data_IF_066222692030
#
_entry.id   IF_066222692030
#
_cell.length_a   1.000
_cell.length_b   1.000
_cell.length_c   1.000
_cell.angle_alpha   90.00
_cell.angle_beta   90.00
_cell.angle_gamma   90.00
#
_symmetry.space_group_name_H-M   'P 1'
#
loop_
_entity.id
_entity.type
_entity.pdbx_description
1 polymer ?
#
# COMPACT_ATOMS: atom_id res chain seq x y z
N UNK A 1 -7.12 12.04 19.11
CA UNK A 1 -6.82 10.59 19.63
C UNK A 1 -5.79 10.41 18.55
N UNK A 2 -6.69 9.64 17.05
CA UNK A 2 -5.74 9.52 16.18
C UNK A 2 -4.15 9.74 16.35
N UNK A 3 -3.64 10.96 16.52
CA UNK A 3 -2.13 11.40 16.12
C UNK A 3 -1.21 10.60 16.98
N UNK A 4 -1.52 10.19 18.15
CA UNK A 4 -0.58 9.16 18.76
C UNK A 4 -0.15 8.21 18.48
N UNK A 5 -1.08 7.43 17.26
CA UNK A 5 -1.04 6.44 16.61
C UNK A 5 -0.67 5.93 15.43
N UNK A 6 0.07 7.15 14.68
CA UNK A 6 0.28 7.08 13.62
C UNK A 6 1.44 6.84 13.88
N UNK A 7 2.33 6.80 14.38
CA UNK A 7 4.06 6.33 14.57
C UNK A 7 4.07 4.81 14.91
N UNK A 8 2.63 4.45 15.70
CA UNK A 8 2.40 2.74 15.78
C UNK A 8 2.42 2.22 14.46
N UNK A 9 1.53 2.74 13.94
CA UNK A 9 1.04 2.34 12.42
C UNK A 9 1.81 2.33 11.09
N UNK A 10 3.03 3.30 11.22
CA UNK A 10 4.24 3.60 10.85
C UNK A 10 5.35 2.20 11.00
N UNK A 11 5.60 2.46 11.84
CA UNK A 11 6.58 1.26 12.77
C UNK A 11 5.85 -0.21 12.39
N UNK A 12 4.22 -0.51 12.77
CA UNK A 12 4.06 -1.92 12.24
C UNK A 12 4.14 -2.06 10.46
N UNK A 13 3.73 -1.07 10.02
CA UNK A 13 3.61 -1.33 8.42
C UNK A 13 5.26 -1.70 8.28
N UNK A 14 6.09 -1.02 8.70
CA UNK A 14 7.60 -1.36 8.78
C UNK A 14 7.94 -2.59 8.51
N UNK A 15 7.63 -3.36 10.22
CA UNK A 15 7.72 -4.55 10.47
C UNK A 15 6.90 -5.13 9.59
N UNK A 16 5.82 -5.20 9.04
CA UNK A 16 5.09 -6.10 8.12
C UNK A 16 5.62 -6.35 6.86
N UNK A 17 6.71 -5.45 5.77
CA UNK A 17 7.66 -4.69 5.38
C UNK A 17 8.57 -5.41 5.28
N UNK A 18 9.12 -5.64 6.44
CA UNK A 18 10.69 -6.40 6.61
C UNK A 18 11.09 -7.87 6.73
N UNK A 19 9.25 -8.10 7.42
CA UNK A 19 9.41 -9.62 7.75
C UNK A 19 9.04 -10.32 5.99
N UNK A 20 8.01 -9.71 5.39
CA UNK A 20 7.72 -9.97 3.80
C UNK A 20 8.97 -10.11 3.11
N UNK A 21 9.84 -9.17 3.62
CA UNK A 21 10.90 -8.83 2.67
C UNK A 21 12.22 -9.96 3.18
N UNK A 22 11.70 -10.36 4.05
CA UNK A 22 12.71 -11.65 5.08
C UNK A 22 12.38 -12.48 4.21
N UNK A 23 11.36 -12.67 4.56
CA UNK A 23 11.09 -14.10 3.83
C UNK A 23 10.72 -14.36 1.95
N UNK A 24 10.85 -13.27 1.45
CA UNK A 24 11.37 -13.54 -0.01
C UNK A 24 12.37 -13.67 0.12
N UNK A 25 13.66 -13.20 0.60
CA UNK A 25 14.63 -13.07 0.59
C UNK A 25 15.39 -14.86 0.94
N UNK A 26 14.62 -15.69 1.62
CA UNK A 26 15.35 -16.99 2.11
C UNK A 26 14.20 -17.74 1.55
N UNK A 27 13.15 -17.22 0.38
CA UNK A 27 12.99 -18.44 -0.97
C UNK A 27 13.86 -19.02 -1.58
N UNK A 28 13.86 -20.18 -2.32
CA UNK A 28 15.08 -21.43 -2.62
C UNK A 28 14.77 -20.62 -3.95
N UNK A 29 16.19 -20.37 -4.42
CA UNK A 29 16.05 -20.23 -6.13
C UNK A 29 14.99 -21.20 -6.62
N UNK A 30 14.65 -21.20 -7.53
CA UNK A 30 13.94 -22.03 -8.85
C UNK A 30 14.74 -21.66 -10.34
N UNK A 31 15.11 -22.44 -11.12
CA UNK A 31 15.99 -22.65 -12.18
C UNK A 31 15.33 -23.74 -13.15
N UNK A 32 14.83 -23.01 -14.30
CA UNK A 32 14.38 -23.30 -15.49
C UNK A 32 15.32 -23.71 -16.92
N UNK A 33 15.30 -25.02 -17.06
CA UNK A 33 15.92 -25.25 -18.45
C UNK A 33 14.99 -26.24 -19.41
N UNK A 34 15.85 -25.53 -20.69
CA UNK A 34 14.69 -25.95 -21.75
C UNK A 34 15.24 -26.52 -23.20
N UNK A 35 14.59 -27.81 -23.38
CA UNK A 35 15.36 -28.23 -24.26
C UNK A 35 14.10 -28.23 -25.47
N UNK A 36 14.25 -28.51 -26.95
CA UNK A 36 13.51 -28.22 -27.87
C UNK A 36 13.49 -29.74 -29.12
N UNK A 37 12.32 -29.85 -29.05
CA UNK A 37 11.64 -30.96 -30.18
C UNK A 37 10.99 -30.35 -31.39
N UNK A 38 11.87 -30.60 -32.58
CA UNK A 38 11.25 -30.57 -34.10
C UNK A 38 10.33 -31.72 -33.74
N UNK A 39 9.17 -31.65 -34.60
CA UNK A 39 8.48 -32.70 -35.02
C UNK A 39 8.44 -32.35 -36.18
N UNK A 40 9.07 -33.53 -37.76
CA UNK A 40 9.02 -33.74 -38.78
C UNK A 40 7.58 -34.22 -38.87
N UNK A 41 6.93 -33.77 -39.64
CA UNK A 41 5.64 -34.15 -40.53
C UNK A 41 6.07 -34.85 -41.93
N UNK A 42 5.68 -35.86 -42.49
CA UNK A 42 5.71 -36.53 -43.79
C UNK A 42 4.75 -35.45 -44.37
N UNK A 43 4.82 -34.24 -45.07
CA UNK A 43 3.69 -33.75 -46.00
C UNK A 43 2.77 -34.80 -45.95
N UNK A 44 1.18 -33.82 -45.60
CA UNK A 44 0.00 -34.58 -45.97
C UNK A 44 -0.41 -33.92 -47.23
N UNK A 45 0.19 -34.29 -48.56
CA UNK A 45 -0.43 -33.45 -49.46
C UNK A 45 -1.68 -32.91 -49.33
N UNK A 46 -1.96 -31.35 -48.90
CA UNK A 46 -2.83 -31.11 -49.62
C UNK A 46 -3.58 -31.18 -50.60
N UNK A 47 -4.49 -31.89 -51.44
CA UNK A 47 -4.63 -31.09 -52.76
C UNK A 47 -4.88 -29.92 -52.42
N UNK A 48 -4.47 -29.01 -53.31
CA UNK A 48 -5.38 -27.47 -53.44
C UNK A 48 -6.72 -27.48 -53.92
N UNK A 49 -7.62 -27.25 -52.50
CA UNK A 49 -8.93 -27.48 -53.04
C UNK A 49 -9.20 -25.62 -53.19
N UNK A 50 -9.75 -24.94 -53.88
CA UNK A 50 -10.41 -23.99 -54.65
C UNK A 50 -11.37 -22.99 -53.31
N UNK A 51 -11.10 -23.55 -52.25
CA UNK A 51 -12.20 -22.01 -51.07
C UNK A 51 -10.88 -22.05 -50.06
N UNK A 52 -10.27 -21.09 -50.10
CA UNK A 52 -9.19 -20.64 -49.36
C UNK A 52 -9.48 -20.37 -47.88
N UNK A 53 -10.75 -19.80 -47.34
CA UNK A 53 -11.01 -19.52 -46.41
C UNK A 53 -11.56 -20.72 -45.22
N UNK A 54 -12.10 -21.68 -45.73
CA UNK A 54 -12.51 -22.59 -44.89
C UNK A 54 -11.35 -23.87 -45.05
N UNK A 55 -10.77 -23.98 -46.12
CA UNK A 55 -9.50 -24.56 -46.19
C UNK A 55 -8.41 -24.49 -44.88
N UNK A 56 -8.31 -23.13 -44.59
CA UNK A 56 -7.55 -22.62 -43.85
C UNK A 56 -7.57 -22.97 -42.57
N UNK A 57 -9.02 -22.49 -41.94
CA UNK A 57 -9.72 -23.13 -40.98
C UNK A 57 -9.35 -24.18 -40.72
N UNK A 58 -9.45 -25.35 -41.11
CA UNK A 58 -9.39 -26.79 -40.96
C UNK A 58 -8.00 -27.23 -41.33
N UNK A 59 -6.64 -26.65 -41.79
CA UNK A 59 -5.65 -26.63 -41.48
C UNK A 59 -5.10 -26.29 -40.64
N UNK A 60 -5.64 -24.62 -39.83
CA UNK A 60 -4.79 -24.36 -38.86
C UNK A 60 -5.81 -25.26 -37.48
N UNK A 61 -7.26 -26.03 -37.46
CA UNK A 61 -7.59 -26.59 -36.76
C UNK A 61 -6.69 -28.17 -36.45
N UNK A 62 -6.38 -28.62 -38.02
CA UNK A 62 -5.55 -30.16 -37.46
C UNK A 62 -4.35 -30.19 -37.22
N UNK A 63 -3.38 -29.09 -37.46
CA UNK A 63 -2.08 -28.98 -36.57
C UNK A 63 -2.14 -28.37 -35.59
N UNK A 64 -3.00 -27.33 -35.27
CA UNK A 64 -3.53 -27.21 -33.31
C UNK A 64 -3.87 -28.50 -32.73
N UNK A 65 -4.80 -29.62 -33.39
CA UNK A 65 -4.88 -31.10 -32.56
C UNK A 65 -4.13 -31.95 -32.90
N UNK A 66 -2.62 -31.68 -33.89
CA UNK A 66 -1.79 -32.77 -33.79
C UNK A 66 -0.76 -32.11 -33.07
N UNK A 67 -0.37 -30.71 -32.63
CA UNK A 67 0.34 -30.51 -31.59
C UNK A 67 -0.33 -30.54 -30.15
N UNK A 68 -0.60 -30.86 -30.15
CA UNK A 68 -1.85 -30.96 -28.35
C UNK A 68 -2.07 -32.34 -28.46
N UNK A 69 -1.82 -33.20 -29.23
CA UNK A 69 -2.04 -34.49 -28.97
C UNK A 69 -0.81 -34.91 -28.79
N UNK A 70 0.84 -34.26 -29.55
CA UNK A 70 2.17 -34.10 -29.19
C UNK A 70 2.31 -34.18 -27.49
N UNK A 71 1.70 -32.62 -27.67
CA UNK A 71 1.86 -32.20 -26.05
C UNK A 71 1.45 -33.16 -24.92
N UNK A 72 0.36 -34.06 -25.06
CA UNK A 72 -0.23 -34.95 -24.47
C UNK A 72 0.53 -36.14 -23.87
N UNK A 73 1.42 -36.68 -25.16
CA UNK A 73 2.09 -37.54 -25.12
C UNK A 73 3.44 -37.66 -24.34
N UNK A 74 3.99 -35.81 -24.62
CA UNK A 74 5.05 -35.78 -23.37
C UNK A 74 4.42 -35.81 -22.21
N UNK A 75 3.68 -35.60 -21.52
CA UNK A 75 2.88 -35.19 -21.02
C UNK A 75 2.80 -36.83 -20.06
N UNK A 76 2.36 -37.83 -20.93
CA UNK A 76 2.02 -38.93 -20.51
C UNK A 76 2.62 -39.59 -19.44
N UNK A 77 1.78 -40.68 -18.53
CA UNK A 77 2.13 -41.31 -17.64
C UNK A 77 3.05 -42.30 -18.23
N UNK A 78 3.48 -42.57 -19.34
CA UNK A 78 4.66 -43.40 -19.32
C UNK A 78 5.89 -43.25 -19.93
N UNK A 79 5.56 -41.93 -20.66
CA UNK A 79 7.09 -40.94 -20.68
C UNK A 79 7.81 -40.64 -19.24
N UNK A 80 6.78 -40.01 -18.60
CA UNK A 80 7.41 -39.75 -17.23
C UNK A 80 7.90 -41.00 -16.76
N UNK A 81 7.31 -42.14 -16.50
CA UNK A 81 7.46 -43.43 -15.49
C UNK A 81 8.83 -43.76 -16.24
N UNK A 82 9.06 -43.88 -17.33
CA UNK A 82 10.56 -43.76 -18.19
C UNK A 82 11.58 -42.59 -17.78
N UNK A 83 11.42 -41.69 -17.75
CA UNK A 83 12.30 -40.53 -17.22
C UNK A 83 12.64 -40.77 -15.87
N UNK A 84 11.48 -41.15 -14.70
CA UNK A 84 11.58 -41.42 -13.55
C UNK A 84 12.99 -42.81 -13.36
N UNK A 85 12.77 -43.64 -13.99
CA UNK A 85 13.69 -44.27 -13.84
C UNK A 85 14.79 -44.34 -14.54
N UNK A 86 15.05 -44.02 -15.73
CA UNK A 86 16.77 -43.52 -16.49
C UNK A 86 17.03 -42.80 -15.40
N UNK A 87 16.32 -41.72 -14.95
CA UNK A 87 17.45 -40.66 -14.00
C UNK A 87 17.49 -41.11 -12.72
N UNK A 88 17.16 -42.50 -12.33
CA UNK A 88 16.95 -43.10 -11.11
C UNK A 88 16.67 -42.04 -9.64
N UNK A 89 15.49 -41.22 -10.30
CA UNK A 89 15.03 -40.27 -9.21
C UNK A 89 14.12 -40.99 -8.35
N UNK A 90 13.61 -42.20 -7.94
CA UNK A 90 12.62 -42.76 -6.87
C UNK A 90 14.34 -42.60 -5.46
N UNK A 91 15.36 -42.73 -5.52
CA UNK A 91 16.65 -42.91 -4.76
C UNK A 91 16.48 -41.47 -4.02
N UNK A 92 16.12 -40.20 -4.69
CA UNK A 92 15.85 -38.98 -4.55
C UNK A 92 15.36 -38.62 -3.20
N UNK A 93 15.67 -38.04 -2.17
CA UNK A 93 14.71 -37.74 -0.96
C UNK A 93 13.11 -37.31 -1.16
N UNK A 94 13.28 -36.28 -2.50
CA UNK A 94 11.81 -35.36 -3.06
C UNK A 94 11.12 -36.58 -3.50
N UNK A 95 11.39 -37.63 -4.10
CA UNK A 95 10.70 -38.31 -4.87
C UNK A 95 10.74 -39.45 -3.95
N UNK A 96 10.79 -40.31 -3.05
CA UNK A 96 10.80 -41.38 -2.00
C UNK A 96 9.96 -40.72 -1.09
N UNK A 97 9.58 -40.12 -0.47
CA UNK A 97 8.74 -39.24 0.41
C UNK A 97 7.24 -39.18 0.05
N UNK A 98 6.75 -39.38 -1.27
CA UNK A 98 5.87 -38.65 -1.97
C UNK A 98 4.83 -40.15 -2.95
N UNK A 99 3.42 -40.02 -2.38
CA UNK A 99 2.78 -41.03 -3.17
C UNK A 99 2.67 -41.30 -4.22
N UNK A 100 2.91 -40.21 -4.98
CA UNK A 100 2.86 -40.12 -6.86
C UNK A 100 3.59 -39.74 -7.69
N UNK A 101 5.22 -40.29 -7.61
CA UNK A 101 5.64 -39.58 -7.56
C UNK A 101 6.47 -39.06 -9.68
N UNK A 102 4.97 -39.49 -10.29
CA UNK A 102 4.94 -38.75 -11.64
C UNK A 102 4.09 -37.61 -11.70
N UNK A 103 2.85 -37.65 -10.36
CA UNK A 103 2.77 -36.27 -10.20
C UNK A 103 3.07 -35.28 -10.08
N UNK A 104 4.46 -35.16 -9.14
CA UNK A 104 5.42 -34.32 -8.46
C UNK A 104 6.16 -33.87 -10.03
N UNK A 105 6.73 -34.97 -10.48
CA UNK A 105 7.37 -34.60 -11.88
C UNK A 105 6.59 -33.62 -13.12
N UNK A 106 5.43 -34.29 -13.18
CA UNK A 106 4.61 -33.57 -14.13
C UNK A 106 4.18 -31.98 -13.71
N UNK A 107 4.36 -31.93 -12.41
CA UNK A 107 4.23 -30.48 -11.76
C UNK A 107 5.24 -29.69 -11.95
N UNK A 108 6.55 -30.05 -12.39
CA UNK A 108 7.98 -29.16 -12.80
C UNK A 108 7.97 -29.57 -14.17
N UNK A 109 7.23 -29.89 -14.57
CA UNK A 109 7.25 -29.92 -16.36
C UNK A 109 6.30 -28.97 -17.05
N UNK A 110 7.37 -28.04 -17.80
CA UNK A 110 5.82 -27.15 -18.81
C UNK A 110 6.08 -27.73 -20.01
N UNK A 111 5.06 -27.64 -20.66
CA UNK A 111 5.07 -28.14 -22.45
C UNK A 111 4.68 -26.87 -23.21
N UNK A 112 5.45 -26.36 -23.88
CA UNK A 112 4.95 -25.07 -24.79
C UNK A 112 5.15 -25.57 -26.02
N UNK A 113 3.65 -25.36 -26.77
CA UNK A 113 4.11 -24.71 -28.59
C UNK A 113 4.40 -23.86 -28.87
N UNK A 114 5.38 -23.50 -29.38
CA UNK A 114 5.39 -22.14 -30.20
C UNK A 114 4.65 -22.38 -31.62
N UNK A 115 3.93 -21.33 -30.80
CA UNK A 115 2.75 -20.94 -32.25
C UNK A 115 3.25 -20.64 -33.83
N UNK A 116 2.77 -21.44 -34.74
CA UNK A 116 3.04 -20.94 -35.98
C UNK A 116 4.37 -22.14 -36.60
N UNK A 117 4.85 -22.67 -36.35
CA UNK A 117 6.08 -23.82 -35.85
C UNK A 117 5.77 -25.01 -35.39
N UNK A 118 6.41 -25.83 -36.17
CA UNK A 118 6.41 -27.36 -35.60
C UNK A 118 7.66 -27.61 -34.13
N UNK A 119 7.67 -26.67 -33.52
CA UNK A 119 8.80 -26.43 -32.39
C UNK A 119 7.63 -27.04 -30.96
N UNK A 120 8.30 -27.56 -30.49
CA UNK A 120 8.19 -28.23 -28.73
C UNK A 120 8.62 -27.73 -28.11
N UNK A 121 8.60 -26.97 -27.17
CA UNK A 121 9.95 -26.35 -25.95
C UNK A 121 9.19 -27.05 -25.09
N UNK A 122 10.10 -28.07 -23.94
CA UNK A 122 10.10 -29.06 -22.79
C UNK A 122 10.98 -28.02 -22.21
N UNK A 123 10.15 -27.36 -21.12
CA UNK A 123 10.90 -27.21 -19.81
C UNK A 123 10.99 -27.59 -18.44
N UNK A 124 11.44 -27.91 -17.75
CA UNK A 124 11.47 -28.55 -16.52
C UNK A 124 11.99 -27.58 -15.13
N UNK A 125 11.69 -27.38 -13.99
CA UNK A 125 11.34 -26.70 -13.29
C UNK A 125 12.19 -27.26 -11.65
N UNK A 126 13.47 -26.56 -11.35
CA UNK A 126 14.00 -27.26 -10.25
C UNK A 126 15.49 -26.51 -9.04
N UNK A 127 15.08 -26.88 -8.00
CA UNK A 127 16.22 -26.26 -7.22
C UNK A 127 17.67 -26.30 -7.26
N UNK A 128 17.64 -27.74 -8.23
CA UNK A 128 19.18 -27.79 -8.71
C UNK A 128 19.13 -27.16 -9.74
N UNK A 129 20.21 -26.49 -10.62
CA UNK A 129 19.92 -26.14 -12.05
C UNK A 129 20.42 -27.42 -13.09
N UNK A 130 21.24 -28.11 -12.39
CA UNK A 130 21.75 -29.52 -13.31
C UNK A 130 20.36 -30.49 -13.30
N UNK A 131 19.82 -30.51 -12.58
CA UNK A 131 18.40 -31.36 -12.38
C UNK A 131 17.41 -31.19 -13.09
N UNK A 132 17.55 -29.74 -13.61
CA UNK A 132 16.21 -28.86 -14.32
C UNK A 132 16.72 -29.46 -15.54
N UNK A 133 18.18 -29.26 -15.78
CA UNK A 133 18.35 -29.61 -16.98
C UNK A 133 18.31 -31.16 -17.58
N UNK A 134 19.01 -32.01 -16.52
CA UNK A 134 18.91 -33.31 -16.74
C UNK A 134 17.03 -33.85 -17.09
N UNK A 135 16.42 -33.30 -16.37
CA UNK A 135 15.26 -33.68 -16.48
C UNK A 135 14.56 -33.35 -17.74
N UNK A 136 14.40 -32.14 -18.40
CA UNK A 136 13.96 -31.68 -19.82
C UNK A 136 15.12 -32.11 -20.59
N UNK A 137 16.20 -32.81 -20.79
CA UNK A 137 16.56 -33.16 -21.91
C UNK A 137 16.69 -35.11 -21.73
N UNK A 138 16.19 -35.64 -20.47
CA UNK A 138 15.51 -36.83 -20.71
C UNK A 138 14.04 -37.03 -21.19
N UNK A 139 12.95 -35.96 -20.52
CA UNK A 139 11.99 -35.57 -21.44
C UNK A 139 11.84 -35.95 -23.31
N UNK A 140 12.70 -35.15 -23.84
CA UNK A 140 13.14 -34.90 -25.13
C UNK A 140 13.33 -35.80 -25.67
N UNK A 141 14.41 -36.83 -24.82
CA UNK A 141 15.09 -38.01 -25.53
C UNK A 141 14.02 -38.99 -25.40
N UNK A 142 13.14 -39.32 -24.21
CA UNK A 142 12.02 -40.11 -23.77
C UNK A 142 10.86 -40.14 -24.79
N UNK A 143 10.38 -39.13 -25.41
CA UNK A 143 9.56 -38.70 -26.71
C UNK A 143 10.71 -38.85 -27.82
N UNK A 144 11.53 -38.95 -27.92
CA UNK A 144 12.11 -39.11 -29.61
C UNK A 144 12.26 -40.78 -29.77
N UNK A 145 12.22 -41.45 -28.44
CA UNK A 145 13.06 -42.78 -28.72
C UNK A 145 11.81 -43.71 -29.23
N UNK A 146 12.10 -44.47 -30.01
CA UNK A 146 10.86 -45.09 -30.21
C UNK A 146 10.17 -46.37 -30.27
N UNK A 147 11.09 -46.71 -28.72
CA UNK A 147 10.75 -47.69 -28.11
C UNK A 147 9.49 -47.58 -27.15
N UNK A 148 8.94 -46.33 -27.10
CA UNK A 148 8.15 -45.53 -26.37
C UNK A 148 7.07 -45.17 -27.06
N UNK A 149 6.78 -45.21 -27.75
CA UNK A 149 5.64 -44.61 -28.80
C UNK A 149 5.28 -45.74 -30.16
N UNK A 150 4.39 -46.75 -29.84
CA UNK A 150 3.46 -47.35 -31.24
C UNK A 150 3.31 -46.80 -32.37
N UNK A 151 3.72 -45.40 -32.42
CA UNK A 151 3.38 -45.02 -33.46
C UNK A 151 4.42 -44.54 -33.98
N UNK A 152 4.91 -45.74 -35.13
CA UNK A 152 6.00 -45.43 -35.90
C UNK A 152 6.16 -44.59 -36.79
N UNK A 153 5.58 -43.29 -37.27
CA UNK A 153 5.22 -42.58 -38.03
C UNK A 153 5.51 -41.22 -38.30
N UNK A 154 6.60 -40.92 -37.51
CA UNK A 154 7.18 -39.29 -37.34
C UNK A 154 8.45 -38.90 -37.02
N UNK A 155 9.58 -38.71 -37.98
CA UNK A 155 10.65 -38.54 -37.41
C UNK A 155 10.91 -36.84 -36.55
N UNK A 156 10.73 -37.44 -35.32
CA UNK A 156 11.19 -36.31 -34.75
C UNK A 156 12.49 -36.37 -34.22
N UNK A 157 13.24 -35.09 -34.22
CA UNK A 157 14.05 -35.14 -33.92
C UNK A 157 14.80 -33.97 -32.28
N UNK A 158 15.19 -34.27 -31.73
CA UNK A 158 16.18 -33.23 -30.13
C UNK A 158 16.75 -32.30 -30.99
N UNK A 159 16.26 -30.90 -31.06
CA UNK A 159 17.15 -29.91 -32.17
C UNK A 159 18.17 -29.26 -30.95
N UNK A 160 18.07 -28.83 -29.71
CA UNK A 160 18.94 -28.13 -29.20
C UNK A 160 18.51 -29.08 -27.81
N UNK A 161 19.79 -29.68 -26.90
CA UNK A 161 19.68 -29.85 -25.50
C UNK A 161 19.37 -28.80 -24.86
N UNK A 162 18.77 -28.83 -23.59
CA UNK A 162 18.78 -27.72 -22.55
C UNK A 162 20.69 -27.61 -21.80
N UNK A 163 20.91 -26.37 -21.74
CA UNK A 163 22.14 -26.44 -21.26
C UNK A 163 21.49 -25.85 -19.32
N UNK A 164 22.88 -25.98 -18.61
CA UNK A 164 22.80 -25.37 -17.36
C UNK A 164 22.28 -23.93 -17.03
N UNK A 165 21.31 -23.87 -16.40
CA UNK A 165 20.81 -22.35 -16.25
C UNK A 165 21.81 -21.72 -14.99
N UNK A 166 22.43 -20.46 -15.75
CA UNK A 166 23.18 -19.99 -14.56
C UNK A 166 22.16 -19.05 -13.81
N UNK A 167 20.89 -18.69 -14.51
CA UNK A 167 20.45 -17.89 -13.23
C UNK A 167 19.17 -18.34 -13.08
N UNK A 168 18.31 -17.78 -11.71
CA UNK A 168 17.64 -18.33 -11.27
C UNK A 168 16.56 -17.40 -11.94
N UNK A 169 15.03 -18.08 -12.12
CA UNK A 169 13.83 -17.58 -12.68
C UNK A 169 13.20 -17.03 -11.92
N UNK A 170 13.08 -17.44 -10.42
CA UNK A 170 12.17 -17.18 -9.85
C UNK A 170 13.08 -17.41 -7.88
N UNK A 171 13.01 -16.25 -7.12
CA UNK A 171 12.35 -14.93 -7.13
C UNK A 171 12.77 -14.01 -7.65
N UNK A 172 12.13 -12.96 -8.79
CA UNK A 172 12.74 -11.99 -8.91
C UNK A 172 13.61 -11.12 -8.10
N UNK A 173 14.32 -10.83 -7.71
CA UNK A 173 14.88 -10.24 -6.78
C UNK A 173 14.96 -8.56 -6.83
N UNK A 174 15.41 -8.07 -8.34
CA UNK A 174 14.64 -6.81 -8.51
C UNK A 174 13.48 -6.60 -8.68
N UNK A 175 12.48 -6.81 -9.19
CA UNK A 175 11.28 -6.82 -9.20
C UNK A 175 10.74 -6.46 -7.74
N UNK A 176 10.92 -7.55 -6.62
CA UNK A 176 10.74 -7.42 -5.49
C UNK A 176 11.21 -6.17 -4.53
N UNK A 177 12.73 -6.00 -4.66
CA UNK A 177 13.22 -5.08 -4.14
C UNK A 177 12.59 -3.11 -4.87
N UNK A 178 12.08 -3.26 -6.03
CA UNK A 178 11.09 -2.06 -6.62
C UNK A 178 10.06 -1.68 -5.99
N UNK A 179 9.44 -2.99 -5.76
CA UNK A 179 7.94 -3.19 -4.65
C UNK A 179 7.90 -2.57 -3.62
N UNK A 180 9.05 -3.05 -2.95
CA UNK A 180 9.29 -2.67 -1.46
C UNK A 180 10.01 -0.95 -1.51
N UNK A 181 10.42 -0.37 -2.48
CA UNK A 181 10.83 0.93 -2.35
C UNK A 181 9.99 1.71 -2.24
N UNK A 182 8.33 1.01 -3.23
CA UNK A 182 7.59 1.81 -4.06
C UNK A 182 6.48 1.68 -2.78
N UNK A 183 6.38 0.75 -1.91
CA UNK A 183 5.66 0.66 -0.36
C UNK A 183 6.32 1.70 0.37
N UNK A 184 7.81 1.54 0.87
CA UNK A 184 7.93 2.35 1.87
C UNK A 184 7.84 3.90 1.26
N UNK A 185 7.65 4.09 0.47
CA UNK A 185 7.29 5.51 -0.32
C UNK A 185 6.29 5.94 -0.05
N UNK A 186 5.50 5.52 -0.06
CA UNK A 186 3.95 5.58 -0.19
C UNK A 186 3.50 5.55 1.21
N UNK A 187 4.51 4.94 2.03
CA UNK A 187 3.81 4.81 3.64
C UNK A 187 4.05 6.52 3.77
N UNK A 188 5.53 6.55 3.52
CA UNK A 188 6.61 7.96 3.73
C UNK A 188 5.61 9.35 3.68
N UNK A 189 4.88 9.27 2.40
CA UNK A 189 4.04 9.77 1.86
C UNK A 189 2.91 10.17 2.61
N UNK A 190 2.09 8.99 3.19
CA UNK A 190 1.15 9.01 3.58
C UNK A 190 1.15 10.09 5.62
N UNK A 191 2.50 9.56 5.44
CA UNK A 191 2.76 9.97 7.44
C UNK A 191 2.47 11.54 6.91
N UNK A 192 3.13 12.22 6.16
CA UNK A 192 3.33 13.36 5.71
C UNK A 192 1.85 14.22 5.40
N UNK A 193 0.84 13.38 4.91
CA UNK A 193 -0.34 13.73 4.65
C UNK A 193 -0.97 13.96 5.99
N UNK A 194 -0.78 13.27 7.07
CA UNK A 194 -1.47 13.14 8.03
C UNK A 194 -0.98 13.78 9.12
N UNK A 195 0.23 14.71 8.90
CA UNK A 195 0.37 15.95 9.40
C UNK A 195 -0.55 17.24 9.22
N UNK A 196 -2.07 16.77 9.25
CA UNK A 196 -3.26 17.63 9.45
C UNK A 196 -2.96 19.25 10.85
N UNK A 197 -2.98 20.12 10.96
CA UNK A 197 -3.03 20.84 11.51
C UNK A 197 -3.92 20.56 13.27
N UNK A 198 -3.27 19.90 13.86
CA UNK A 198 -3.69 18.98 15.00
C UNK A 198 -4.15 20.22 16.84
N UNK A 199 -4.39 21.11 16.06
CA UNK A 199 -4.45 22.38 17.02
C UNK A 199 -6.00 22.27 16.39
N UNK A 200 -6.87 22.05 17.14
CA UNK A 200 -8.47 22.63 17.36
C UNK A 200 -8.54 23.93 17.77
N UNK A 201 -7.67 24.92 17.10
CA UNK A 201 -8.26 26.11 17.26
C UNK A 201 -9.46 26.97 16.93
N UNK A 202 -10.47 27.02 18.64
CA UNK A 202 -11.80 27.37 18.05
C UNK A 202 -11.55 28.56 17.69
N UNK A 203 -12.03 28.60 15.96
CA UNK A 203 -12.14 29.72 15.30
C UNK A 203 -13.40 30.26 15.32
N UNK A 204 -14.91 30.21 15.44
CA UNK A 204 -15.91 30.68 15.60
C UNK A 204 -16.62 30.75 17.38
N UNK A 205 -16.82 31.84 17.64
CA UNK A 205 -17.06 32.06 18.84
C UNK A 205 -18.55 32.05 18.84
N UNK A 206 -19.49 31.54 17.49
CA UNK A 206 -20.75 31.13 17.89
C UNK A 206 -21.04 30.08 17.94
N UNK A 207 -19.96 28.63 17.76
CA UNK A 207 -19.85 27.71 18.11
C UNK A 207 -20.31 27.69 19.95
N UNK A 208 -19.26 28.22 20.56
CA UNK A 208 -19.42 28.29 22.02
C UNK A 208 -20.76 28.85 22.63
N UNK A 209 -21.44 29.95 21.93
CA UNK A 209 -22.93 29.98 22.59
C UNK A 209 -23.70 29.05 22.30
N UNK A 210 -23.84 28.67 21.23
CA UNK A 210 -24.61 27.01 20.88
C UNK A 210 -24.53 26.12 21.62
N UNK A 211 -23.16 25.49 22.16
CA UNK A 211 -22.47 24.35 22.62
C UNK A 211 -22.52 24.80 24.79
N UNK A 212 -22.63 26.00 25.26
CA UNK A 212 -23.01 26.17 26.31
C UNK A 212 -23.80 26.95 27.12
N UNK A 213 -25.29 27.04 26.03
CA UNK A 213 -26.42 27.41 25.83
C UNK A 213 -26.09 28.55 26.44
N UNK A 214 -24.98 29.90 26.85
CA UNK A 214 -25.19 31.09 27.76
C UNK A 214 -24.62 31.86 27.03
N UNK A 215 -25.53 32.92 27.42
CA UNK A 215 -25.26 34.66 26.59
C UNK A 215 -23.73 34.90 26.08
N UNK A 216 -23.53 35.22 25.65
CA UNK A 216 -22.00 35.45 24.84
C UNK A 216 -22.01 37.16 25.13
N UNK A 217 -21.22 37.47 26.55
CA UNK A 217 -21.44 39.19 26.70
C UNK A 217 -20.45 39.85 25.28
N UNK A 218 -19.46 39.22 25.16
CA UNK A 218 -19.05 39.88 23.64
C UNK A 218 -17.24 39.00 23.73
N UNK A 219 -16.72 39.37 22.26
CA UNK A 219 -15.20 38.57 22.28
C UNK A 219 -14.12 39.78 21.96
N UNK A 220 -13.09 39.61 23.09
CA UNK A 220 -12.11 40.59 22.80
C UNK A 220 -11.45 40.39 21.50
N UNK A 221 -10.55 40.79 21.18
CA UNK A 221 -9.76 40.77 20.04
C UNK A 221 -8.45 40.55 20.57
N UNK A 222 -7.26 39.56 19.81
CA UNK A 222 -6.31 39.54 20.08
C UNK A 222 -5.39 40.72 20.10
N UNK A 223 -5.18 41.22 20.88
CA UNK A 223 -4.33 42.41 19.98
C UNK A 223 -2.88 42.46 20.31
N UNK A 224 -2.61 42.69 19.39
CA UNK A 224 -0.78 42.61 19.32
C UNK A 224 -0.48 44.24 19.60
N UNK A 225 0.17 44.00 20.74
CA UNK A 225 0.66 45.55 21.32
C UNK A 225 1.47 45.92 20.30
N UNK A 226 1.32 47.45 20.14
CA UNK A 226 2.16 48.31 19.48
C UNK A 226 3.30 48.60 20.53
N UNK A 227 4.62 47.72 20.12
CA UNK A 227 5.97 47.94 21.11
C UNK A 227 6.66 48.38 21.31
N UNK A 228 6.06 49.79 20.27
CA UNK A 228 7.06 51.12 20.48
C UNK A 228 6.19 51.93 21.60
N UNK A 229 4.90 51.83 21.92
CA UNK A 229 4.59 52.86 22.96
C UNK A 229 4.35 51.81 24.71
N UNK A 230 4.54 50.40 24.82
CA UNK A 230 4.70 49.22 25.96
C UNK A 230 6.14 49.30 26.56
N UNK A 231 6.04 49.68 27.61
CA UNK A 231 7.13 49.77 28.26
C UNK A 231 7.26 48.40 29.39
N UNK A 232 5.79 48.50 30.25
CA UNK A 232 5.97 47.49 30.98
C UNK A 232 4.66 46.78 30.85
N UNK A 233 5.04 45.54 31.37
CA UNK A 233 3.83 44.50 31.60
C UNK A 233 2.51 45.40 32.00
N UNK A 234 2.52 46.21 33.00
CA UNK A 234 1.43 46.84 33.12
C UNK A 234 0.81 47.73 32.38
N UNK A 235 1.25 48.44 31.27
CA UNK A 235 0.80 48.79 30.06
C UNK A 235 0.03 47.87 28.99
N UNK A 236 0.52 46.92 28.88
CA UNK A 236 -0.45 45.72 28.23
C UNK A 236 -1.48 45.28 28.79
N UNK A 237 -1.84 45.12 30.24
CA UNK A 237 -2.77 44.75 30.94
C UNK A 237 -3.91 45.92 30.78
N UNK A 238 -3.75 47.50 30.96
CA UNK A 238 -4.52 48.51 31.23
C UNK A 238 -4.56 49.10 29.91
N UNK A 239 -5.22 48.38 29.05
CA UNK A 239 -5.62 48.32 27.59
C UNK A 239 -6.48 49.79 27.47
N UNK A 240 -7.70 49.57 28.07
CA UNK A 240 -8.74 50.57 28.23
C UNK A 240 -7.90 52.06 28.90
N UNK A 241 -7.03 51.85 29.54
CA UNK A 241 -6.70 52.93 30.11
C UNK A 241 -5.84 54.04 28.83
N UNK A 242 -4.72 53.09 28.62
CA UNK A 242 -3.81 53.95 27.25
C UNK A 242 -4.24 53.86 25.86
N UNK A 243 -5.27 53.58 25.38
CA UNK A 243 -5.90 53.87 23.93
C UNK A 243 -7.01 53.30 24.28
N UNK A 244 -8.23 54.68 24.76
CA UNK A 244 -9.77 54.68 24.52
C UNK A 244 -10.17 54.48 23.23
N UNK A 245 -9.85 54.64 22.27
CA UNK A 245 -10.21 54.06 20.80
C UNK A 245 -10.09 52.97 20.53
N UNK A 246 -8.66 52.21 20.28
CA UNK A 246 -8.61 50.71 20.28
C UNK A 246 -9.76 49.78 20.50
N UNK A 247 -9.55 48.98 19.28
CA UNK A 247 -10.64 47.64 18.93
C UNK A 247 -11.21 47.04 20.30
N UNK A 248 -10.23 46.81 21.20
CA UNK A 248 -9.95 46.19 22.67
C UNK A 248 -11.47 47.00 23.58
N UNK A 249 -11.13 48.73 23.74
CA UNK A 249 -11.30 49.54 24.43
C UNK A 249 -13.31 49.38 23.58
N UNK A 250 -13.55 49.36 22.24
CA UNK A 250 -14.49 48.84 22.15
C UNK A 250 -15.59 47.54 22.20
N UNK A 251 -14.88 47.05 22.69
CA UNK A 251 -14.79 45.39 22.82
C UNK A 251 -15.32 45.45 24.51
N UNK A 252 -14.77 46.13 25.38
CA UNK A 252 -14.74 46.24 26.69
C UNK A 252 -16.09 47.00 27.06
N UNK A 253 -16.36 48.59 26.27
CA UNK A 253 -17.78 49.05 26.34
C UNK A 253 -18.79 48.18 25.79
N UNK A 254 -18.44 47.33 25.25
CA UNK A 254 -19.80 46.01 24.33
C UNK A 254 -20.16 45.75 25.37
N UNK A 255 -19.03 44.59 25.74
CA UNK A 255 -19.55 44.06 27.36
C UNK A 255 -20.37 44.22 28.15
N UNK A 256 -19.78 45.61 28.06
CA UNK A 256 -20.04 46.22 29.51
C UNK A 256 -21.69 46.47 29.45
N UNK A 257 -21.96 47.26 28.77
CA UNK A 257 -23.29 47.64 28.10
C UNK A 257 -24.25 46.42 28.03
N UNK A 258 -23.47 45.13 27.14
CA UNK A 258 -24.19 43.74 27.57
C UNK A 258 -24.56 43.48 29.17
N UNK A 259 -23.59 43.60 30.02
CA UNK A 259 -23.17 43.15 31.10
C UNK A 259 -24.51 44.06 31.98
N UNK A 260 -24.44 44.89 32.29
CA UNK A 260 -25.39 46.04 32.70
C UNK A 260 -26.91 45.96 32.31
N UNK A 261 -27.13 45.35 31.23
CA UNK A 261 -28.37 45.11 30.49
C UNK A 261 -28.93 43.60 30.97
N UNK A 262 -27.87 42.52 30.84
CA UNK A 262 -28.27 41.47 32.17
C UNK A 262 -28.30 41.47 32.89
N UNK A 263 -27.83 42.53 33.95
CA UNK A 263 -27.85 42.39 35.13
C UNK A 263 -29.23 42.94 35.53
N UNK A 264 -29.64 44.36 35.06
CA UNK A 264 -30.97 44.77 35.36
C UNK A 264 -32.35 44.55 34.83
N UNK A 265 -31.87 43.34 33.57
CA UNK A 265 -33.25 42.20 33.36
C UNK A 265 -33.21 41.57 34.07
N UNK A 266 -32.48 41.16 35.08
CA UNK A 266 -32.67 39.93 36.50
C UNK A 266 -32.91 40.53 37.47
N UNK A 267 -33.63 42.29 37.60
CA UNK A 267 -34.56 42.74 38.50
C UNK A 267 -32.79 42.85 40.00
N UNK A 268 -31.80 42.64 39.79
CA UNK A 268 -30.91 42.46 40.60
C UNK A 268 -29.64 43.51 40.48
N UNK A 269 -29.84 44.37 41.83
CA UNK A 269 -28.49 45.05 41.41
C UNK A 269 -27.42 44.22 42.04
N UNK A 270 -26.54 43.52 41.01
CA UNK A 270 -25.56 42.53 41.54
C UNK A 270 -23.94 43.80 41.77
N UNK A 271 -23.79 44.10 42.94
CA UNK A 271 -22.59 44.54 43.64
C UNK A 271 -21.50 44.25 43.18
N UNK A 272 -21.43 42.73 43.15
CA UNK A 272 -20.24 41.66 43.12
C UNK A 272 -20.22 41.32 41.58
N UNK A 273 -19.05 41.02 41.13
CA UNK A 273 -18.96 40.08 39.95
C UNK A 273 -17.83 38.83 39.81
N UNK A 274 -17.07 37.79 39.72
CA UNK A 274 -16.40 37.00 39.52
C UNK A 274 -16.31 36.66 38.91
N UNK A 275 -14.98 36.91 37.80
CA UNK A 275 -14.64 36.55 36.71
C UNK A 275 -13.41 35.27 36.96
N UNK A 276 -14.53 33.89 36.47
CA UNK A 276 -13.03 33.06 36.32
C UNK A 276 -13.03 32.42 34.82
N UNK A 277 -11.71 31.55 34.29
CA UNK A 277 -11.75 30.62 33.39
C UNK A 277 -11.53 29.24 33.41
N UNK A 278 -11.40 28.56 32.30
CA UNK A 278 -11.38 27.35 32.41
C UNK A 278 -10.15 26.31 32.69
N UNK A 279 -8.78 27.30 32.14
CA UNK A 279 -7.23 27.23 32.04
C UNK A 279 -6.55 28.37 32.66
N UNK A 280 -5.18 28.29 33.03
CA UNK A 280 -4.64 28.80 32.95
C UNK A 280 -4.60 30.05 31.81
N UNK A 281 -3.77 31.24 31.69
CA UNK A 281 -3.42 32.04 30.57
C UNK A 281 -4.10 32.25 29.51
N UNK A 282 -5.79 32.01 29.97
CA UNK A 282 -6.76 32.45 29.34
C UNK A 282 -7.34 34.26 28.98
N UNK A 283 -6.44 35.28 29.71
CA UNK A 283 -6.78 36.46 29.76
C UNK A 283 -7.56 37.11 30.89
N UNK A 284 -7.94 36.19 32.11
CA UNK A 284 -8.55 36.24 32.96
C UNK A 284 -8.31 37.82 33.63
N UNK A 285 -7.09 37.65 34.06
CA UNK A 285 -6.43 38.89 34.77
C UNK A 285 -6.79 40.21 34.31
N UNK A 286 -6.64 39.79 33.01
CA UNK A 286 -6.32 40.99 31.74
C UNK A 286 -7.87 41.92 31.55
N UNK A 287 -9.01 40.83 31.53
CA UNK A 287 -10.20 41.22 30.93
C UNK A 287 -10.84 41.97 32.66
N UNK A 288 -10.14 41.09 33.55
CA UNK A 288 -11.08 42.03 35.31
C UNK A 288 -10.01 43.22 35.46
N UNK A 289 -9.26 43.54 34.68
CA UNK A 289 -8.40 44.63 35.22
C UNK A 289 -9.11 45.56 33.89
N UNK A 290 -9.51 45.65 32.67
CA UNK A 290 -9.93 46.33 31.73
C UNK A 290 -11.44 46.41 32.07
N UNK A 291 -12.03 45.67 32.06
CA UNK A 291 -13.66 45.68 32.60
C UNK A 291 -13.95 46.68 34.04
N UNK A 292 -12.50 46.29 34.84
CA UNK A 292 -12.87 47.30 36.04
C UNK A 292 -12.82 49.11 35.64
N UNK A 293 -11.74 49.58 34.91
CA UNK A 293 -11.38 50.64 34.30
C UNK A 293 -12.67 50.70 33.05
N UNK A 294 -13.18 50.13 32.91
CA UNK A 294 -14.06 50.53 31.96
C UNK A 294 -15.01 50.84 32.80
N UNK A 295 -15.52 50.13 33.78
CA UNK A 295 -16.91 50.14 34.64
C UNK A 295 -16.57 51.57 35.87
N UNK A 296 -15.26 51.85 35.91
CA UNK A 296 -15.03 53.17 36.71
C UNK A 296 -15.00 54.02 35.76
N UNK A 297 -14.60 54.25 34.61
CA UNK A 297 -14.39 55.45 33.81
C UNK A 297 -16.01 55.54 33.44
N UNK A 298 -16.94 54.88 33.64
CA UNK A 298 -18.19 55.56 33.72
C UNK A 298 -19.00 55.91 35.18
N UNK A 299 -18.01 56.35 35.56
CA UNK A 299 -18.95 56.65 37.06
C UNK A 299 -18.97 55.95 38.37
N UNK A 300 -18.97 54.42 37.89
CA UNK A 300 -19.18 53.93 38.84
C UNK A 300 -17.63 54.04 39.91
N UNK A 301 -18.21 53.25 41.19
CA UNK A 301 -17.52 53.16 42.26
C UNK A 301 -16.55 51.72 42.28
N UNK A 302 -15.43 51.34 41.69
CA UNK A 302 -15.23 49.77 41.24
C UNK A 302 -14.03 49.52 42.21
N UNK A 303 -14.32 48.50 43.16
CA UNK A 303 -13.19 47.73 43.72
C UNK A 303 -12.53 46.72 43.00
N UNK A 304 -11.60 46.18 42.13
CA UNK A 304 -10.93 44.95 42.16
C UNK A 304 -10.23 44.02 43.21
N UNK A 305 -10.66 42.80 43.60
CA UNK A 305 -9.83 42.17 44.56
C UNK A 305 -9.39 40.99 43.89
N UNK A 306 -8.24 40.84 43.89
CA UNK A 306 -7.46 39.51 43.33
C UNK A 306 -7.39 38.69 44.48
N UNK A 307 -7.87 37.56 44.10
CA UNK A 307 -8.23 36.48 45.69
C UNK A 307 -7.69 34.81 44.51
#
# INVERSE_FOLDING_TARGET
MIMRWKWIMALLFLIIVGLAAWISLKQKPLYIAYSTVIIETVNPDIPAIKDIAESNKAYYLSYKTYMETQRKIIESRRVSHHVIKNLGLKNKKVFNLEKDPIGTLLKKLKVDIIRGTWVIRISAEDEDPEEARRIANEFAMAYVNPSLSRIKANSSRVQDFADVPLEPVRPNKKLIIAVYIILIAACGAGLIFFKGPSDIIIKDSNDIAALLQLPMLGSVPKIKPDWKNVKTKADVDRIVEKDPLCMASEAYRSIRAKLLFSLNKSGSIAKSLVMTSSAPKEGKTISAINLAIMMARSGENVLLVDA
#
